data_IF_334840901804
#
_entry.id   IF_334840901804
#
_cell.length_a   1.000
_cell.length_b   1.000
_cell.length_c   1.000
_cell.angle_alpha   90.00
_cell.angle_beta   90.00
_cell.angle_gamma   90.00
#
_symmetry.space_group_name_H-M   'P 1'
#
loop_
_entity.id
_entity.type
_entity.pdbx_description
1 polymer ?
#
# COMPACT_ATOMS: atom_id res chain seq x y z
N UNK A 1 -9.00 -28.73 -0.28
CA UNK A 1 -8.56 -28.77 -1.80
C UNK A 1 -7.28 -29.49 -1.81
N UNK A 2 -6.01 -29.42 -0.89
CA UNK A 2 -4.59 -30.55 -0.70
C UNK A 2 -5.24 -31.74 -0.97
N UNK A 3 -6.06 -32.15 -0.10
CA UNK A 3 -6.70 -33.28 0.32
C UNK A 3 -7.24 -34.02 -0.49
N UNK A 4 -7.98 -33.27 -1.86
CA UNK A 4 -9.16 -33.58 -2.64
C UNK A 4 -8.13 -33.46 -4.16
N UNK A 5 -7.45 -32.27 -4.46
CA UNK A 5 -6.75 -32.52 -5.89
C UNK A 5 -5.13 -32.52 -5.96
N UNK A 6 -4.80 -32.53 -4.83
CA UNK A 6 -3.54 -32.39 -4.37
C UNK A 6 -2.48 -31.53 -4.96
N UNK A 7 -1.47 -31.86 -5.32
CA UNK A 7 -0.20 -30.63 -5.77
C UNK A 7 0.74 -31.40 -6.12
N UNK A 8 2.23 -30.46 -5.78
CA UNK A 8 3.49 -30.90 -5.91
C UNK A 8 4.06 -29.87 -5.19
N UNK A 9 5.64 -30.28 -4.53
CA UNK A 9 6.03 -29.35 -3.70
C UNK A 9 7.34 -28.91 -4.13
N UNK A 10 7.19 -27.64 -4.48
CA UNK A 10 8.34 -26.29 -5.41
C UNK A 10 9.90 -26.79 -4.72
N UNK A 11 10.69 -25.94 -5.01
CA UNK A 11 12.55 -26.63 -5.05
C UNK A 11 12.02 -25.37 -4.20
N UNK A 12 11.46 -24.42 -3.09
CA UNK A 12 11.37 -23.76 -1.95
C UNK A 12 10.93 -24.27 -0.49
N UNK A 13 10.57 -25.92 -0.93
CA UNK A 13 9.73 -26.41 -0.22
C UNK A 13 8.27 -26.55 0.14
N UNK A 14 7.42 -25.32 -0.69
CA UNK A 14 6.24 -24.97 -0.76
C UNK A 14 5.29 -26.44 -0.85
N UNK A 15 4.17 -26.27 -0.64
CA UNK A 15 2.96 -26.85 -1.65
C UNK A 15 2.39 -26.02 -2.51
N UNK A 16 2.25 -26.31 -3.64
CA UNK A 16 1.53 -25.56 -4.85
C UNK A 16 0.80 -26.92 -5.22
N UNK A 17 -0.83 -25.76 -5.07
CA UNK A 17 -1.65 -26.81 -5.63
C UNK A 17 -1.80 -27.67 -6.98
N UNK A 18 -2.42 -28.29 -7.90
CA UNK A 18 -2.81 -29.13 -8.89
C UNK A 18 -2.60 -27.93 -10.00
N UNK A 19 -2.17 -27.85 -10.59
CA UNK A 19 -2.03 -26.37 -11.63
C UNK A 19 -3.69 -26.06 -12.52
N UNK A 20 -4.66 -27.14 -12.32
CA UNK A 20 -5.80 -26.93 -12.95
C UNK A 20 -7.25 -26.20 -11.75
N UNK A 21 -6.32 -25.45 -10.72
CA UNK A 21 -7.02 -25.22 -9.77
C UNK A 21 -6.08 -23.77 -9.07
N UNK A 22 -6.45 -23.14 -8.60
CA UNK A 22 -6.50 -22.08 -7.93
C UNK A 22 -7.64 -21.60 -6.75
N UNK A 23 -6.95 -20.72 -5.91
CA UNK A 23 -7.83 -19.71 -4.99
C UNK A 23 -7.53 -18.17 -5.68
N UNK A 24 -9.00 -17.71 -5.65
CA UNK A 24 -9.10 -15.83 -5.64
C UNK A 24 -9.59 -15.55 -4.35
N UNK A 25 -9.46 -14.31 -3.45
CA UNK A 25 -9.71 -14.20 -2.44
C UNK A 25 -10.10 -12.26 -2.77
N UNK A 26 -11.03 -11.95 -2.80
CA UNK A 26 -11.77 -10.37 -3.26
C UNK A 26 -12.76 -9.61 -2.63
N UNK A 27 -12.98 -10.50 -1.09
CA UNK A 27 -13.73 -9.83 -0.27
C UNK A 27 -12.64 -8.87 1.09
N UNK A 28 -13.65 -7.15 0.79
CA UNK A 28 -12.86 -6.34 1.65
C UNK A 28 -11.75 -6.45 1.26
N UNK A 29 -10.64 -6.96 0.56
CA UNK A 29 -9.05 -7.11 0.63
C UNK A 29 -8.57 -5.24 0.64
N UNK A 30 -7.51 -5.47 1.75
CA UNK A 30 -6.78 -4.18 2.27
C UNK A 30 -4.99 -4.90 2.45
N UNK A 31 -4.31 -3.88 2.50
CA UNK A 31 -2.68 -4.49 2.32
C UNK A 31 -2.15 -5.56 3.64
N UNK A 32 -3.10 -4.75 4.82
CA UNK A 32 -2.50 -5.79 6.12
C UNK A 32 -3.27 -7.50 6.12
N UNK A 33 -4.30 -6.94 5.34
CA UNK A 33 -5.15 -8.45 5.08
C UNK A 33 -4.05 -9.48 4.29
N UNK A 34 -3.70 -9.07 2.88
CA UNK A 34 -3.33 -9.76 2.25
C UNK A 34 -1.86 -10.15 3.29
N UNK A 35 -0.98 -9.50 4.21
CA UNK A 35 -0.22 -9.74 4.54
C UNK A 35 -0.42 -11.57 5.67
N UNK A 36 -1.63 -10.82 6.24
CA UNK A 36 -2.16 -11.85 7.23
C UNK A 36 -2.57 -13.16 6.50
N UNK A 37 -3.20 -13.29 5.03
CA UNK A 37 -3.41 -14.54 4.51
C UNK A 37 -1.68 -14.85 3.80
N UNK A 38 -1.09 -14.24 3.57
CA UNK A 38 -0.04 -15.11 2.79
C UNK A 38 0.88 -15.63 4.38
N UNK A 39 0.63 -15.06 5.33
CA UNK A 39 1.87 -15.33 6.28
C UNK A 39 0.81 -16.58 6.63
N UNK A 40 -0.39 -16.47 6.73
CA UNK A 40 -1.32 -17.88 6.90
C UNK A 40 -0.84 -18.95 5.53
N UNK A 41 -0.89 -18.76 4.92
CA UNK A 41 -0.06 -19.52 3.88
C UNK A 41 0.99 -20.20 4.13
N UNK A 42 2.08 -19.14 4.09
CA UNK A 42 3.43 -19.70 4.79
C UNK A 42 3.53 -20.81 5.91
N UNK A 43 3.09 -20.45 7.04
CA UNK A 43 2.87 -21.70 8.40
C UNK A 43 2.78 -22.75 8.17
N UNK A 44 1.37 -22.97 7.00
CA UNK A 44 0.65 -23.99 6.65
C UNK A 44 1.75 -24.40 5.30
N UNK A 45 3.12 -24.05 4.96
CA UNK A 45 3.88 -24.54 3.94
C UNK A 45 2.96 -24.16 3.00
N UNK A 46 2.23 -23.69 2.52
CA UNK A 46 1.69 -23.11 0.98
C UNK A 46 1.77 -22.57 0.50
N UNK A 47 2.53 -22.15 -0.75
CA UNK A 47 3.21 -21.07 -1.79
C UNK A 47 1.99 -20.40 -2.20
N UNK A 48 2.72 -19.06 -2.40
CA UNK A 48 1.91 -17.90 -2.44
C UNK A 48 1.29 -18.08 -4.05
N UNK A 49 1.84 -18.66 -5.03
CA UNK A 49 1.06 -18.84 -6.27
C UNK A 49 -0.21 -19.23 -6.39
N UNK A 50 -0.64 -20.20 -4.41
CA UNK A 50 -1.51 -20.58 -5.10
C UNK A 50 -3.20 -19.56 -4.87
N UNK A 51 -2.65 -18.29 -4.49
CA UNK A 51 -3.77 -17.43 -4.62
C UNK A 51 -3.54 -16.31 -5.28
N UNK A 52 -4.41 -15.76 -5.54
CA UNK A 52 -4.52 -14.30 -6.19
C UNK A 52 -5.39 -13.38 -5.28
N UNK A 53 -5.26 -12.25 -5.38
CA UNK A 53 -6.36 -11.29 -4.76
C UNK A 53 -6.71 -10.42 -5.75
N UNK A 54 -8.09 -10.05 -5.03
CA UNK A 54 -9.11 -9.21 -6.15
C UNK A 54 -9.12 -7.67 -5.49
N UNK A 55 -8.24 -6.85 -6.14
CA UNK A 55 -7.95 -5.80 -5.14
C UNK A 55 -9.22 -4.88 -5.81
N UNK A 56 -10.18 -4.29 -4.71
CA UNK A 56 -11.21 -3.14 -5.39
C UNK A 56 -10.92 -1.98 -4.90
N UNK A 57 -12.06 -0.93 -4.43
CA UNK A 57 -12.29 -0.02 -4.10
C UNK A 57 -11.68 0.43 -2.73
N UNK A 58 -11.86 -0.49 -2.20
CA UNK A 58 -11.08 -0.28 -0.37
C UNK A 58 -10.01 -0.56 -0.17
N UNK A 59 -8.99 -1.36 -1.19
CA UNK A 59 -7.64 -0.95 -1.28
C UNK A 59 -7.04 0.06 -2.32
N UNK A 60 -8.24 0.05 -3.79
CA UNK A 60 -7.51 1.41 -4.50
C UNK A 60 -7.96 2.43 -4.00
N UNK A 61 -9.04 2.52 -3.70
CA UNK A 61 -9.60 4.22 -3.24
C UNK A 61 -9.61 4.79 -1.57
N UNK A 62 -9.15 3.99 -1.12
CA UNK A 62 -9.35 4.47 0.03
C UNK A 62 -8.35 4.81 1.11
N UNK A 63 -7.58 5.91 0.00
CA UNK A 63 -6.59 6.37 -0.30
C UNK A 63 -7.07 8.47 0.13
N UNK A 64 -6.56 9.40 0.88
CA UNK A 64 -6.84 10.57 0.65
C UNK A 64 -5.21 11.53 0.78
N UNK A 65 -6.10 13.08 0.16
CA UNK A 65 -4.62 13.68 -0.27
C UNK A 65 -3.70 13.68 1.09
N UNK A 66 -4.25 13.56 2.41
CA UNK A 66 -3.40 13.38 3.70
C UNK A 66 -2.40 11.94 3.78
N UNK A 67 -3.27 11.13 3.43
CA UNK A 67 -2.14 9.71 3.07
C UNK A 67 -0.57 9.75 2.08
N UNK A 68 -0.27 10.48 1.07
CA UNK A 68 0.99 10.83 0.37
C UNK A 68 1.01 11.94 1.20
N UNK A 69 0.66 13.04 1.76
CA UNK A 69 1.05 14.49 2.34
C UNK A 69 0.68 15.18 1.78
N UNK A 70 0.16 15.08 0.44
CA UNK A 70 -0.32 16.58 -0.81
C UNK A 70 -0.49 17.19 -0.28
N UNK A 71 0.25 18.73 -0.10
CA UNK A 71 -0.21 20.19 0.39
C UNK A 71 0.97 20.82 -1.17
N UNK A 72 -0.20 22.12 -1.06
CA UNK A 72 0.27 23.41 -1.58
C UNK A 72 0.61 24.25 -1.00
N UNK A 73 1.46 25.16 -1.00
CA UNK A 73 2.10 25.93 0.12
C UNK A 73 2.76 27.43 -1.49
N UNK A 74 2.07 28.13 -1.03
CA UNK A 74 3.12 29.74 -1.77
C UNK A 74 4.44 30.03 -1.01
N UNK A 75 5.93 30.10 -1.64
CA UNK A 75 7.14 30.08 -1.09
C UNK A 75 7.50 31.17 -1.24
N UNK A 76 7.21 32.40 -2.40
CA UNK A 76 7.26 33.64 -2.32
C UNK A 76 6.24 34.46 -3.02
N UNK A 77 6.48 35.52 -2.81
CA UNK A 77 4.98 36.55 -2.98
C UNK A 77 6.12 37.64 -3.71
N UNK A 78 5.30 38.48 -4.88
CA UNK A 78 6.16 39.63 -5.51
C UNK A 78 5.77 40.81 -4.87
N UNK A 79 5.94 41.67 -4.33
CA UNK A 79 5.57 42.75 -4.04
C UNK A 79 5.94 44.44 -4.62
N UNK A 80 5.36 44.97 -5.66
CA UNK A 80 6.02 46.08 -6.10
C UNK A 80 7.24 45.76 -6.81
N UNK A 81 7.30 45.00 -7.35
CA UNK A 81 8.73 44.13 -8.33
C UNK A 81 9.58 43.05 -7.73
N UNK A 82 9.64 43.60 -6.50
CA UNK A 82 10.44 42.86 -5.61
C UNK A 82 9.69 41.42 -5.29
N UNK A 83 10.32 40.47 -5.35
CA UNK A 83 10.18 38.94 -4.84
C UNK A 83 10.49 39.23 -3.24
N UNK A 84 9.67 38.60 -2.32
CA UNK A 84 10.00 37.92 -0.89
C UNK A 84 9.31 36.53 -0.74
N UNK A 85 10.62 36.20 0.00
CA UNK A 85 10.21 34.17 0.11
C UNK A 85 9.07 34.54 1.28
N UNK A 86 8.29 33.74 1.09
CA UNK A 86 7.15 33.69 2.28
C UNK A 86 7.05 31.58 2.60
N UNK A 87 6.59 31.87 3.93
CA UNK A 87 6.38 30.18 4.44
C UNK A 87 5.52 29.83 5.74
N UNK A 88 5.10 28.75 5.88
CA UNK A 88 4.01 28.79 6.70
C UNK A 88 5.13 27.34 7.66
N UNK A 89 5.17 28.42 9.15
CA UNK A 89 5.55 27.22 10.01
C UNK A 89 4.29 27.29 11.20
N UNK A 90 3.28 26.57 11.92
CA UNK A 90 2.44 26.45 12.92
C UNK A 90 3.25 26.27 14.19
N UNK A 91 3.25 27.07 15.63
CA UNK A 91 3.76 26.91 16.68
C UNK A 91 3.58 25.47 17.32
N UNK A 92 2.18 25.00 16.58
CA UNK A 92 1.77 23.66 17.49
C UNK A 92 1.80 22.41 16.43
N UNK A 93 2.91 22.56 15.54
CA UNK A 93 2.85 21.39 15.21
C UNK A 93 4.12 20.95 14.83
N UNK A 94 4.34 19.78 14.69
CA UNK A 94 5.73 18.51 14.66
C UNK A 94 6.74 18.78 13.82
N UNK A 95 6.70 19.69 13.22
CA UNK A 95 7.49 19.47 11.74
C UNK A 95 6.79 19.92 10.46
N UNK A 96 5.93 18.97 10.23
CA UNK A 96 5.08 17.88 8.94
C UNK A 96 4.46 19.21 8.25
N UNK A 97 4.01 20.44 8.81
CA UNK A 97 3.59 21.34 8.41
C UNK A 97 4.17 22.57 8.00
N UNK A 98 5.54 22.86 8.18
CA UNK A 98 6.27 23.79 7.88
C UNK A 98 6.73 23.28 6.22
N UNK A 99 6.54 24.64 5.82
CA UNK A 99 6.74 24.60 4.05
C UNK A 99 8.02 24.96 3.74
N UNK A 100 8.17 24.97 2.84
CA UNK A 100 9.47 25.55 2.03
C UNK A 100 9.64 26.88 2.02
N UNK A 101 10.79 28.20 1.48
CA UNK A 101 10.83 29.19 1.55
C UNK A 101 11.67 29.43 0.39
N UNK A 102 11.20 30.35 -0.15
CA UNK A 102 11.44 31.06 -1.51
C UNK A 102 11.56 30.23 -2.79
N UNK A 103 12.24 30.07 -3.75
CA UNK A 103 12.50 29.20 -4.93
C UNK A 103 13.33 27.86 -4.57
#
# INVERSE_FOLDING_TARGET
MWDIFGGSINQKGYKVLNPHIGAIYGDGVTYDKMIRILEGLTAKGFASSNIVFGVGAQTYQRNTRDTLGFAIKATSITINGVEKAIFKAPKTDNGLKKSQKGE
#
